data_IF_095103663403
#
_entry.id   IF_095103663403
#
_cell.length_a   1.000
_cell.length_b   1.000
_cell.length_c   1.000
_cell.angle_alpha   90.00
_cell.angle_beta   90.00
_cell.angle_gamma   90.00
#
_symmetry.space_group_name_H-M   'P 1'
#
loop_
_entity.id
_entity.type
_entity.pdbx_description
1 polymer ?
#
# COMPACT_ATOMS: atom_id res chain seq x y z
N UNK A 1 74.26 62.69 -3.39
CA UNK A 1 74.17 62.85 -5.25
C UNK A 1 73.65 61.21 -5.96
N UNK A 2 72.27 61.51 -6.78
CA UNK A 2 71.85 62.51 -7.55
C UNK A 2 71.08 62.25 -8.35
N UNK A 3 69.54 62.02 -8.67
CA UNK A 3 68.66 61.87 -9.27
C UNK A 3 68.48 61.58 -10.99
N UNK A 4 68.63 60.56 -11.08
CA UNK A 4 67.42 60.64 -12.53
C UNK A 4 65.75 59.43 -12.53
N UNK A 5 64.83 60.15 -12.78
CA UNK A 5 63.74 59.59 -13.17
C UNK A 5 63.66 58.93 -14.48
N UNK A 6 63.05 57.65 -14.99
CA UNK A 6 62.84 57.26 -15.76
C UNK A 6 61.06 56.73 -15.49
N UNK A 7 60.26 57.21 -15.80
CA UNK A 7 58.76 56.87 -16.22
C UNK A 7 58.98 55.85 -17.08
N UNK A 8 58.45 54.59 -16.88
CA UNK A 8 56.97 54.07 -17.92
C UNK A 8 56.07 53.15 -17.39
N UNK A 9 55.33 53.13 -17.59
CA UNK A 9 53.63 52.45 -17.91
C UNK A 9 53.29 51.10 -16.62
N UNK A 10 52.46 52.07 -16.28
CA UNK A 10 51.39 51.45 -15.38
C UNK A 10 50.71 50.23 -16.48
N UNK A 11 51.16 48.72 -16.37
CA UNK A 11 49.91 47.70 -16.99
C UNK A 11 48.66 47.25 -16.21
N UNK A 12 47.73 47.90 -16.23
CA UNK A 12 46.25 47.35 -15.85
C UNK A 12 45.96 45.91 -16.41
N UNK A 13 46.40 45.08 -15.24
CA UNK A 13 45.83 43.56 -15.74
C UNK A 13 44.47 43.86 -15.60
N UNK A 14 43.32 43.75 -16.42
CA UNK A 14 42.41 43.29 -16.10
C UNK A 14 41.94 41.60 -15.83
N UNK A 15 41.22 41.45 -14.59
CA UNK A 15 40.76 40.06 -14.76
C UNK A 15 40.49 39.20 -15.83
N UNK A 16 40.89 38.65 -16.17
CA UNK A 16 40.12 37.91 -17.28
C UNK A 16 39.10 36.61 -16.97
N UNK A 17 38.19 36.94 -17.66
CA UNK A 17 37.18 36.47 -18.42
C UNK A 17 37.06 34.54 -18.22
N UNK A 18 37.64 33.73 -16.73
CA UNK A 18 38.12 32.67 -16.73
C UNK A 18 36.70 32.09 -16.30
N UNK A 19 36.11 33.09 -15.12
CA UNK A 19 35.03 32.58 -14.40
C UNK A 19 33.19 32.17 -15.13
N UNK A 20 33.28 32.65 -16.60
CA UNK A 20 31.92 32.91 -17.09
C UNK A 20 31.99 31.63 -17.96
N UNK A 21 32.90 30.94 -18.80
CA UNK A 21 33.10 29.42 -18.78
C UNK A 21 32.89 28.70 -18.01
N UNK A 22 32.90 28.73 -16.81
CA UNK A 22 33.15 27.77 -15.62
C UNK A 22 31.27 27.43 -15.28
N UNK A 23 30.79 28.74 -15.22
CA UNK A 23 29.58 28.31 -15.25
C UNK A 23 29.13 27.46 -16.00
N UNK A 24 28.81 28.59 -17.48
CA UNK A 24 27.95 27.61 -18.34
C UNK A 24 28.60 25.63 -18.33
N UNK A 25 29.68 25.53 -18.43
CA UNK A 25 30.01 24.02 -18.18
C UNK A 25 29.60 23.34 -17.23
N UNK A 26 29.36 24.04 -15.72
CA UNK A 26 28.62 23.84 -14.79
C UNK A 26 26.87 23.48 -15.01
N UNK A 27 26.09 24.60 -15.89
CA UNK A 27 24.95 24.61 -16.22
C UNK A 27 25.00 23.82 -16.97
N UNK A 28 25.59 23.44 -18.03
CA UNK A 28 25.10 22.17 -19.30
C UNK A 28 25.67 20.58 -18.48
N UNK A 29 26.56 20.57 -17.38
CA UNK A 29 26.35 19.20 -16.71
C UNK A 29 24.98 18.97 -15.66
N UNK A 30 24.95 20.35 -14.95
CA UNK A 30 23.70 20.15 -14.12
C UNK A 30 22.58 19.32 -15.34
N UNK A 31 22.07 19.92 -16.28
CA UNK A 31 21.00 19.96 -17.86
C UNK A 31 21.40 18.67 -17.94
N UNK A 32 22.51 18.39 -18.12
CA UNK A 32 23.02 16.47 -18.66
C UNK A 32 22.58 15.66 -17.32
N UNK A 33 22.92 15.63 -16.20
CA UNK A 33 21.91 15.29 -14.97
C UNK A 33 20.38 15.47 -14.58
N UNK A 34 19.90 16.30 -14.85
CA UNK A 34 18.27 16.09 -14.88
C UNK A 34 18.13 15.92 -16.00
N UNK A 35 17.97 15.46 -17.14
CA UNK A 35 17.84 15.03 -18.19
C UNK A 35 18.18 14.07 -17.97
N UNK A 36 19.24 12.89 -17.76
CA UNK A 36 19.42 11.76 -17.90
C UNK A 36 18.36 11.43 -16.07
N UNK A 37 18.52 11.84 -14.96
CA UNK A 37 17.21 11.42 -14.00
C UNK A 37 16.00 11.68 -14.49
N UNK A 38 15.24 12.61 -15.31
CA UNK A 38 14.18 12.33 -16.13
C UNK A 38 13.84 11.45 -17.11
N UNK A 39 14.82 11.22 -18.08
CA UNK A 39 15.28 9.79 -18.92
C UNK A 39 15.10 8.79 -17.94
N UNK A 40 15.96 8.16 -16.60
CA UNK A 40 15.94 7.29 -16.20
C UNK A 40 14.18 6.79 -15.63
N UNK A 41 13.91 8.12 -14.73
CA UNK A 41 12.02 8.24 -14.44
C UNK A 41 10.84 7.33 -15.35
N UNK A 42 12.00 8.20 -16.84
CA UNK A 42 10.47 7.68 -17.95
C UNK A 42 10.82 6.19 -18.18
N UNK A 43 12.24 5.41 -18.08
CA UNK A 43 12.54 4.01 -18.25
C UNK A 43 10.95 3.30 -17.34
N UNK A 44 11.26 3.53 -15.96
CA UNK A 44 10.61 3.12 -14.82
C UNK A 44 9.66 3.15 -15.02
N UNK A 45 8.72 4.38 -15.20
CA UNK A 45 7.66 4.84 -15.42
C UNK A 45 6.85 3.58 -16.44
N UNK A 46 7.23 3.65 -17.48
CA UNK A 46 6.97 2.54 -18.69
C UNK A 46 7.40 1.24 -18.10
N UNK A 47 8.05 0.85 -17.26
CA UNK A 47 8.25 -0.81 -17.48
C UNK A 47 6.66 -0.97 -15.97
N UNK A 48 6.85 0.37 -15.04
CA UNK A 48 6.02 -0.09 -14.32
C UNK A 48 4.45 0.04 -14.40
N UNK A 49 3.94 0.60 -15.53
CA UNK A 49 2.65 0.78 -16.27
C UNK A 49 2.49 -0.62 -16.96
N UNK A 50 3.76 -0.96 -17.60
CA UNK A 50 3.35 -2.17 -18.81
C UNK A 50 2.93 -3.66 -17.93
N UNK A 51 3.43 -3.38 -16.45
CA UNK A 51 3.24 -4.69 -15.34
C UNK A 51 1.97 -4.29 -14.81
N UNK A 52 1.75 -3.14 -14.37
CA UNK A 52 0.49 -2.78 -13.80
C UNK A 52 -0.61 -2.84 -14.76
N UNK A 53 -0.60 -3.01 -16.34
CA UNK A 53 -1.53 -3.21 -17.13
C UNK A 53 -2.05 -4.53 -17.55
N UNK A 54 -0.53 -5.71 -17.27
CA UNK A 54 -0.99 -6.66 -16.94
C UNK A 54 -1.80 -7.84 -15.94
N UNK A 55 -1.26 -7.00 -14.61
CA UNK A 55 -1.99 -7.78 -13.64
C UNK A 55 -3.40 -6.82 -13.48
N UNK A 56 -3.52 -5.99 -14.48
CA UNK A 56 -5.00 -5.62 -14.11
C UNK A 56 -5.78 -6.37 -15.27
N UNK A 57 -5.54 -6.30 -16.30
CA UNK A 57 -6.01 -7.68 -17.62
C UNK A 57 -6.25 -8.75 -16.86
N UNK A 58 -5.14 -9.56 -15.60
CA UNK A 58 -5.66 -10.71 -15.09
C UNK A 58 -6.54 -10.81 -14.34
N UNK A 59 -6.87 -9.69 -13.85
CA UNK A 59 -8.02 -8.97 -12.61
C UNK A 59 -8.94 -9.10 -13.27
N UNK A 60 -9.52 -8.17 -14.52
CA UNK A 60 -10.41 -8.24 -15.33
C UNK A 60 -11.16 -9.32 -15.77
N UNK A 61 -9.99 -10.61 -16.33
CA UNK A 61 -10.41 -12.12 -16.25
C UNK A 61 -11.43 -12.80 -15.39
N UNK A 62 -10.64 -12.33 -14.09
CA UNK A 62 -11.12 -13.17 -13.06
C UNK A 62 -12.34 -12.29 -12.62
N UNK A 63 -12.74 -10.83 -12.73
CA UNK A 63 -13.68 -10.21 -12.19
C UNK A 63 -15.04 -10.77 -13.59
N UNK A 64 -14.74 -11.13 -15.02
CA UNK A 64 -15.44 -11.98 -15.70
C UNK A 64 -16.06 -13.29 -15.46
N UNK A 65 -14.70 -14.02 -14.89
CA UNK A 65 -15.56 -15.16 -14.87
C UNK A 65 -16.04 -15.73 -13.32
N UNK A 66 -15.67 -14.86 -12.68
CA UNK A 66 -16.25 -15.30 -10.66
C UNK A 66 -17.14 -14.22 -10.04
N UNK A 67 -17.53 -13.34 -10.93
CA UNK A 67 -18.28 -11.62 -10.55
C UNK A 67 -19.72 -11.59 -11.04
N UNK A 68 -20.16 -12.77 -11.78
CA UNK A 68 -21.82 -12.53 -12.00
C UNK A 68 -22.26 -13.06 -11.10
N UNK A 69 -22.37 -12.74 -9.96
CA UNK A 69 -23.10 -12.79 -8.73
C UNK A 69 -23.10 -11.57 -7.58
N UNK A 70 -22.03 -10.51 -8.12
CA UNK A 70 -21.68 -9.74 -7.57
C UNK A 70 -22.05 -8.33 -8.23
N UNK A 71 -21.87 -7.45 -7.70
CA UNK A 71 -21.84 -5.88 -7.87
C UNK A 71 -20.91 -5.33 -7.64
N UNK A 72 -19.69 -5.12 -8.55
CA UNK A 72 -18.42 -4.73 -8.78
C UNK A 72 -18.21 -2.86 -9.42
N UNK A 73 -18.29 -2.05 -8.13
CA UNK A 73 -18.70 -0.69 -8.25
C UNK A 73 -17.44 -0.47 -8.17
N UNK A 74 -16.73 0.65 -9.35
CA UNK A 74 -15.78 1.55 -9.39
C UNK A 74 -16.47 3.01 -8.90
N UNK A 75 -15.80 3.40 -7.73
CA UNK A 75 -15.99 4.79 -7.09
C UNK A 75 -15.04 4.88 -5.63
N UNK A 76 -14.27 6.17 -6.30
CA UNK A 76 -12.83 6.38 -5.57
C UNK A 76 -12.31 5.06 -4.65
N UNK A 77 -12.23 4.08 -5.73
CA UNK A 77 -11.97 2.71 -5.28
C UNK A 77 -13.16 2.05 -5.94
N UNK A 78 -12.82 0.73 -5.13
CA UNK A 78 -13.54 -0.35 -5.38
C UNK A 78 -15.04 -0.85 -4.41
N UNK A 79 -16.20 -1.12 -4.46
CA UNK A 79 -17.19 -1.71 -3.80
C UNK A 79 -17.73 -2.73 -4.73
N UNK A 80 -17.34 -4.39 -3.93
CA UNK A 80 -17.81 -5.42 -4.14
C UNK A 80 -18.56 -5.93 -3.14
N UNK A 81 -20.10 -6.12 -3.39
CA UNK A 81 -21.20 -6.80 -2.54
C UNK A 81 -21.78 -8.08 -3.27
N UNK A 82 -22.52 -8.69 -2.38
CA UNK A 82 -23.28 -9.95 -3.33
C UNK A 82 -24.63 -8.93 -3.93
N UNK A 83 -24.99 -9.95 -5.21
CA UNK A 83 -26.46 -9.00 -5.72
C UNK A 83 -27.48 -10.12 -5.62
N UNK A 84 -27.31 -11.12 -4.64
CA UNK A 84 -28.31 -12.40 -4.17
C UNK A 84 -28.87 -11.58 -3.02
N UNK A 85 -28.17 -11.01 -2.03
CA UNK A 85 -28.74 -10.56 -0.53
C UNK A 85 -27.59 -8.99 0.01
N UNK A 86 -28.92 -8.56 0.69
CA UNK A 86 -28.18 -7.51 1.61
C UNK A 86 -27.41 -7.90 2.41
N UNK A 87 -25.86 -7.25 2.33
CA UNK A 87 -25.18 -7.26 3.31
C UNK A 87 -24.95 -6.71 4.29
N UNK A 88 -25.06 -7.60 6.00
CA UNK A 88 -25.15 -7.08 6.94
C UNK A 88 -23.97 -6.54 7.88
N UNK A 89 -22.59 -7.10 7.29
CA UNK A 89 -21.26 -7.39 7.71
C UNK A 89 -20.30 -6.70 6.64
N UNK A 90 -19.19 -6.33 7.01
CA UNK A 90 -18.48 -5.16 5.91
C UNK A 90 -16.98 -5.69 6.39
N UNK A 91 -16.31 -5.58 5.08
CA UNK A 91 -14.72 -5.63 5.15
C UNK A 91 -14.44 -3.84 4.45
N UNK A 92 -13.19 -3.66 4.77
CA UNK A 92 -12.36 -2.37 4.03
C UNK A 92 -11.38 -3.09 4.39
N UNK A 93 -10.56 -2.84 3.11
CA UNK A 93 -9.14 -3.74 2.27
C UNK A 93 -8.07 -2.34 1.96
N UNK A 94 -7.56 -1.78 3.36
CA UNK A 94 -6.31 -0.70 2.92
C UNK A 94 -5.33 -1.82 2.21
N UNK A 95 -5.34 -1.15 0.59
CA UNK A 95 -3.86 -1.59 0.59
C UNK A 95 -3.25 -1.94 0.62
N UNK A 96 -1.53 -2.09 -0.03
CA UNK A 96 -0.31 -1.81 0.52
C UNK A 96 0.43 -0.52 -0.44
N UNK A 97 0.94 -0.08 0.19
CA UNK A 97 1.36 1.14 -0.90
C UNK A 97 2.28 1.29 -1.78
N UNK A 98 1.84 1.82 -2.84
CA UNK A 98 2.20 2.19 -4.16
C UNK A 98 1.59 1.38 -5.07
N UNK A 99 0.34 0.15 -4.56
CA UNK A 99 0.01 -0.94 -5.20
C UNK A 99 -1.43 -0.51 -5.33
N UNK A 100 -2.13 -1.02 -7.03
CA UNK A 100 -3.35 -0.69 -6.84
C UNK A 100 -4.08 -0.95 -6.08
N UNK A 101 -5.38 -0.43 -5.88
CA UNK A 101 -7.07 -0.89 -5.40
C UNK A 101 -7.28 -2.22 -5.90
N UNK A 102 -7.44 -2.47 -7.19
CA UNK A 102 -8.42 -3.14 -8.24
C UNK A 102 -7.67 -4.59 -8.11
N UNK A 103 -5.64 -4.58 -7.44
CA UNK A 103 -5.07 -6.14 -7.19
C UNK A 103 -5.60 -6.74 -6.18
N UNK A 104 -6.53 -6.01 -5.36
CA UNK A 104 -7.25 -6.86 -3.73
C UNK A 104 -8.85 -7.26 -4.22
N UNK A 105 -9.38 -7.08 -5.74
CA UNK A 105 -10.63 -7.90 -6.02
C UNK A 105 -10.48 -9.34 -6.25
N UNK A 106 -9.41 -10.28 -6.31
CA UNK A 106 -9.70 -11.38 -6.58
C UNK A 106 -9.93 -11.82 -4.83
N UNK A 107 -9.22 -11.31 -4.17
CA UNK A 107 -9.88 -11.95 -2.56
C UNK A 107 -10.77 -10.99 -1.98
N UNK A 108 -11.22 -9.87 -3.13
CA UNK A 108 -12.65 -9.23 -2.22
C UNK A 108 -13.50 -10.38 -2.87
N UNK A 109 -13.60 -10.88 -4.14
CA UNK A 109 -14.83 -11.70 -4.94
C UNK A 109 -14.94 -12.70 -3.90
N UNK A 110 -14.04 -13.67 -3.08
CA UNK A 110 -13.62 -14.52 -2.24
C UNK A 110 -14.96 -14.10 -1.08
N UNK A 111 -14.78 -13.49 -0.85
CA UNK A 111 -15.15 -12.55 0.54
C UNK A 111 -16.58 -12.34 0.09
N UNK A 112 -16.98 -11.29 -1.19
CA UNK A 112 -18.44 -11.31 -1.36
C UNK A 112 -19.04 -11.99 -1.65
N UNK A 113 -18.79 -13.14 -2.36
CA UNK A 113 -19.44 -14.68 -2.32
C UNK A 113 -19.92 -15.15 -1.49
N UNK A 114 -19.17 -14.73 -0.04
CA UNK A 114 -19.74 -15.88 1.76
C UNK A 114 -20.97 -14.57 2.03
N UNK A 115 -20.98 -13.69 1.35
CA UNK A 115 -22.08 -12.55 1.24
C UNK A 115 -21.89 -11.50 2.29
N UNK A 116 -20.95 -10.68 2.32
CA UNK A 116 -20.22 -9.55 3.07
C UNK A 116 -19.96 -8.14 1.97
N UNK A 117 -19.98 -7.41 2.15
CA UNK A 117 -19.67 -6.21 1.29
C UNK A 117 -18.16 -6.09 1.91
N UNK A 118 -17.36 -5.71 1.00
CA UNK A 118 -16.25 -5.41 0.79
C UNK A 118 -15.54 -4.51 -0.04
N UNK A 119 -14.86 -3.01 0.52
CA UNK A 119 -14.45 -1.94 0.41
C UNK A 119 -13.11 -2.12 0.16
N UNK A 120 -12.69 -1.43 -0.67
CA UNK A 120 -11.42 -1.29 -0.82
C UNK A 120 -10.89 0.46 -1.48
N UNK A 121 -10.73 1.44 -0.33
CA UNK A 121 -10.59 2.75 -1.07
C UNK A 121 -9.45 2.84 -1.93
N UNK A 122 -9.27 3.72 -2.67
CA UNK A 122 -7.97 4.79 -3.33
C UNK A 122 -7.61 5.66 -2.67
N UNK A 123 -6.17 6.12 -2.05
CA UNK A 123 -5.29 6.79 -1.61
C UNK A 123 -4.66 7.75 -2.81
N UNK A 124 -4.78 8.95 -2.50
CA UNK A 124 -4.03 9.45 -3.17
C UNK A 124 -2.58 8.82 -3.55
N UNK A 125 -1.99 8.76 -4.79
CA UNK A 125 -0.49 8.10 -4.85
C UNK A 125 -0.66 6.48 -4.63
N UNK A 126 -1.89 6.25 -4.43
CA UNK A 126 -2.00 4.59 -3.47
C UNK A 126 -1.12 4.77 -2.24
N UNK A 127 -1.26 5.90 -1.72
CA UNK A 127 -0.20 6.14 -0.44
C UNK A 127 -1.32 5.71 0.37
N UNK A 128 -1.45 5.05 1.50
CA UNK A 128 -2.91 4.58 2.91
C UNK A 128 -2.39 5.64 3.63
N UNK A 129 -1.39 6.22 4.00
CA UNK A 129 -1.04 7.52 4.97
C UNK A 129 -1.66 8.40 4.41
N UNK A 130 -2.28 8.73 3.48
CA UNK A 130 -2.90 10.40 3.23
C UNK A 130 -4.46 9.78 2.62
N UNK A 131 -5.04 9.85 3.78
CA UNK A 131 -6.48 9.55 3.71
C UNK A 131 -6.96 9.14 5.25
N UNK A 132 -6.75 10.35 6.38
CA UNK A 132 -7.21 9.99 7.64
C UNK A 132 -8.62 9.38 7.87
N UNK A 133 -9.48 10.44 7.19
CA UNK A 133 -10.91 10.38 7.13
C UNK A 133 -11.45 9.35 6.18
N UNK A 134 -10.82 8.49 5.94
CA UNK A 134 -11.30 7.77 4.80
C UNK A 134 -12.34 6.34 5.10
N UNK A 135 -11.96 6.35 6.75
CA UNK A 135 -12.81 5.26 7.12
C UNK A 135 -14.05 5.06 7.71
N UNK A 136 -14.24 6.16 8.27
CA UNK A 136 -15.14 7.11 8.57
C UNK A 136 -15.86 7.34 7.82
N UNK A 137 -15.59 7.58 6.75
CA UNK A 137 -16.26 8.10 5.56
C UNK A 137 -17.02 6.63 4.93
N UNK A 138 -16.26 5.91 4.62
CA UNK A 138 -16.95 4.68 4.13
C UNK A 138 -17.86 3.78 5.34
N UNK A 139 -17.62 3.71 6.42
CA UNK A 139 -18.74 3.19 7.44
C UNK A 139 -20.14 4.32 7.85
N UNK A 140 -19.46 5.44 7.32
CA UNK A 140 -20.78 6.02 7.56
C UNK A 140 -21.94 5.94 6.32
N UNK A 141 -21.17 6.00 4.82
CA UNK A 141 -22.16 5.76 3.43
C UNK A 141 -23.07 4.61 3.31
N UNK A 142 -22.05 3.68 4.34
CA UNK A 142 -23.02 2.37 4.17
C UNK A 142 -23.49 1.87 5.79
N UNK A 143 -24.58 2.68 5.82
CA UNK A 143 -25.44 2.35 7.34
C UNK A 143 -26.03 1.23 7.06
N UNK A 144 -26.44 0.36 6.71
CA UNK A 144 -26.44 -1.48 5.99
C UNK A 144 -25.89 -2.08 7.22
N UNK A 145 -24.47 -1.78 7.25
CA UNK A 145 -23.66 -2.53 7.30
C UNK A 145 -23.02 -2.52 9.29
N UNK A 146 -23.58 -3.07 9.47
CA UNK A 146 -23.28 -3.25 11.42
C UNK A 146 -22.36 -3.38 12.46
N UNK A 147 -21.33 -4.05 11.52
CA UNK A 147 -19.92 -4.49 12.35
C UNK A 147 -19.04 -4.50 11.18
N UNK A 148 -18.27 -3.96 10.99
CA UNK A 148 -16.74 -4.04 10.25
C UNK A 148 -15.62 -4.81 11.07
N UNK A 149 -14.66 -5.48 9.69
CA UNK A 149 -13.34 -5.73 10.01
C UNK A 149 -12.40 -4.82 8.90
N UNK A 150 -11.48 -4.23 9.29
CA UNK A 150 -10.61 -3.72 8.30
C UNK A 150 -9.41 -4.44 8.18
N UNK A 151 -9.34 -4.62 7.15
CA UNK A 151 -8.07 -5.66 6.46
C UNK A 151 -6.37 -4.93 6.04
N UNK A 152 -5.74 -4.91 6.65
CA UNK A 152 -4.61 -3.58 5.89
C UNK A 152 -3.32 -4.92 5.35
N UNK A 153 -2.95 -4.21 4.75
CA UNK A 153 -1.53 -5.39 3.71
C UNK A 153 -0.25 -4.16 3.38
N UNK A 154 0.70 -4.93 4.30
CA UNK A 154 1.97 -4.15 4.15
C UNK A 154 1.43 -2.66 5.05
N UNK A 155 2.37 -1.83 4.27
CA UNK A 155 1.64 -0.16 4.51
C UNK A 155 0.38 0.01 4.85
N UNK A 156 -0.38 -0.64 3.99
CA UNK A 156 -1.85 -0.30 5.01
C UNK A 156 -2.35 -0.74 5.86
N UNK A 157 -1.87 -2.01 6.29
CA UNK A 157 -1.61 -2.72 7.61
C UNK A 157 -1.29 -1.21 9.02
N UNK A 158 -0.09 -0.76 8.59
CA UNK A 158 0.14 0.78 9.53
C UNK A 158 -0.44 1.48 9.55
N UNK A 159 -1.10 2.03 8.20
CA UNK A 159 -1.84 3.47 7.80
C UNK A 159 -3.20 2.98 8.96
N UNK A 160 -4.03 1.76 8.63
CA UNK A 160 -5.37 1.37 9.01
C UNK A 160 -5.13 1.85 10.39
N UNK A 161 -4.36 1.44 11.21
CA UNK A 161 -3.90 0.74 12.90
C UNK A 161 -4.27 1.76 13.32
N UNK A 162 -3.80 3.67 13.01
CA UNK A 162 -4.05 4.81 13.73
C UNK A 162 -5.44 4.92 14.06
N UNK A 163 -6.47 4.36 13.31
CA UNK A 163 -7.99 4.77 13.26
C UNK A 163 -8.62 3.69 13.54
N UNK A 164 -8.42 2.47 14.34
CA UNK A 164 -9.33 1.28 14.43
C UNK A 164 -10.21 1.49 15.51
N UNK A 165 -10.10 2.69 15.99
CA UNK A 165 -10.91 2.60 17.44
C UNK A 165 -11.64 3.83 16.95
N UNK A 166 -12.06 4.35 15.59
CA UNK A 166 -12.34 5.81 15.49
C UNK A 166 -14.07 5.37 15.53
N UNK A 167 -14.47 4.03 15.44
CA UNK A 167 -15.79 4.21 15.16
C UNK A 167 -16.05 2.70 16.11
N UNK A 168 -17.18 2.44 17.05
CA UNK A 168 -17.92 1.49 17.38
C UNK A 168 -18.60 0.40 16.93
N UNK A 169 -18.53 0.59 15.25
CA UNK A 169 -19.02 -0.82 14.51
C UNK A 169 -17.31 -1.71 13.80
N UNK A 170 -16.41 -1.01 14.33
CA UNK A 170 -14.99 -2.08 14.11
C UNK A 170 -15.03 -2.46 15.02
N UNK A 171 -15.29 -3.88 14.84
CA UNK A 171 -14.89 -4.88 15.76
C UNK A 171 -13.89 -6.24 15.07
N UNK A 172 -13.04 -5.68 13.92
CA UNK A 172 -12.07 -6.72 13.81
C UNK A 172 -10.86 -6.02 13.19
N UNK A 173 -9.94 -6.79 13.12
CA UNK A 173 -8.50 -5.81 12.44
C UNK A 173 -7.82 -6.98 11.61
N UNK A 174 -7.69 -6.80 10.44
CA UNK A 174 -6.26 -7.75 10.12
C UNK A 174 -5.40 -7.26 9.68
N UNK A 175 -4.08 -7.62 9.87
CA UNK A 175 -2.97 -7.46 9.27
C UNK A 175 -2.22 -8.66 8.72
N UNK A 176 -1.61 -7.89 7.29
CA UNK A 176 -1.28 -9.05 6.23
C UNK A 176 -0.11 -8.33 6.45
N UNK A 177 1.14 -9.28 6.34
CA UNK A 177 2.29 -8.73 6.53
C UNK A 177 2.70 -7.62 6.82
N UNK A 178 1.86 -7.34 8.10
CA UNK A 178 1.91 -6.10 8.35
C UNK A 178 2.27 -5.81 10.62
N UNK A 179 1.92 -4.88 10.59
CA UNK A 179 1.91 -5.00 12.17
C UNK A 179 1.53 -3.19 12.42
N UNK A 180 0.78 -2.91 13.84
CA UNK A 180 0.51 -1.69 13.94
C UNK A 180 1.39 -1.20 14.06
N UNK A 181 1.09 0.50 13.49
CA UNK A 181 2.27 1.52 13.84
C UNK A 181 2.66 1.95 15.26
N UNK A 182 3.66 2.61 15.32
CA UNK A 182 4.54 2.68 16.73
C UNK A 182 3.26 3.42 17.77
N UNK A 183 2.26 4.18 17.63
CA UNK A 183 1.65 5.04 18.48
C UNK A 183 0.17 4.06 18.02
N UNK A 184 -0.06 3.04 17.61
CA UNK A 184 -1.24 2.28 17.60
C UNK A 184 -1.05 1.23 18.39
N UNK A 185 -1.22 1.41 20.00
CA UNK A 185 -1.29 0.30 20.53
C UNK A 185 -2.99 -0.37 20.77
N UNK A 186 -3.55 -1.75 19.91
CA UNK A 186 -4.86 -2.16 20.20
C UNK A 186 -4.77 -3.04 21.10
N UNK A 187 -4.28 -3.29 22.54
CA UNK A 187 -3.57 -4.14 23.60
C UNK A 187 -5.17 -4.47 24.34
N UNK A 188 -5.64 -3.24 23.98
CA UNK A 188 -6.85 -3.41 25.14
C UNK A 188 -8.21 -2.51 24.54
N UNK A 189 -8.14 -2.48 23.01
CA UNK A 189 -9.21 -1.61 22.15
C UNK A 189 -10.72 -3.05 22.37
N UNK A 190 -10.72 -4.41 22.70
CA UNK A 190 -11.56 -5.26 22.43
C UNK A 190 -12.03 -5.65 21.01
N UNK A 191 -10.91 -5.40 20.21
CA UNK A 191 -11.20 -5.70 19.06
C UNK A 191 -10.07 -7.59 18.60
N UNK A 192 -10.96 -8.05 17.79
CA UNK A 192 -10.68 -9.60 17.51
C UNK A 192 -9.30 -8.86 16.24
N UNK A 193 -8.39 -9.79 16.73
CA UNK A 193 -7.57 -9.98 16.18
C UNK A 193 -6.40 -10.60 14.91
N UNK A 194 -6.21 -10.07 13.86
CA UNK A 194 -5.36 -11.35 13.31
C UNK A 194 -3.88 -11.22 12.55
N UNK A 195 -3.13 -11.75 12.88
CA UNK A 195 -1.57 -11.25 11.75
C UNK A 195 -1.35 -12.16 10.80
N UNK A 196 -1.58 -12.46 9.71
CA UNK A 196 -0.99 -13.31 9.11
C UNK A 196 0.52 -12.98 7.50
N UNK A 197 1.36 -13.71 7.96
CA UNK A 197 2.23 -13.44 7.05
C UNK A 197 2.34 -14.76 6.37
N UNK A 198 2.97 -14.92 5.19
CA UNK A 198 4.10 -15.99 4.33
C UNK A 198 5.17 -16.19 5.27
N UNK A 199 5.21 -17.34 4.99
CA UNK A 199 6.50 -18.36 5.31
C UNK A 199 7.80 -17.89 4.52
N UNK A 200 7.59 -17.81 3.09
CA UNK A 200 8.54 -16.67 2.14
C UNK A 200 8.37 -15.06 2.28
N UNK A 201 7.24 -14.59 3.05
CA UNK A 201 7.62 -13.46 3.13
C UNK A 201 9.15 -12.77 3.46
N UNK A 202 10.12 -11.96 2.62
CA UNK A 202 11.54 -11.34 2.92
C UNK A 202 10.99 -9.85 3.20
N UNK A 203 9.77 -8.76 3.20
CA UNK A 203 9.33 -7.56 3.28
C UNK A 203 9.47 -7.35 4.26
N UNK A 204 8.65 -8.03 5.10
CA UNK A 204 8.71 -7.74 6.50
C UNK A 204 9.39 -7.88 7.67
N UNK A 205 9.84 -6.85 8.12
CA UNK A 205 10.86 -6.49 8.85
C UNK A 205 10.37 -7.36 10.83
N UNK A 206 10.99 -8.39 10.43
CA UNK A 206 10.52 -9.63 11.84
C UNK A 206 11.09 -8.59 13.27
N UNK A 207 12.18 -8.33 13.16
CA UNK A 207 12.77 -7.27 14.53
C UNK A 207 11.27 -6.50 14.90
N UNK A 208 10.62 -5.63 14.19
CA UNK A 208 9.48 -5.15 14.92
C UNK A 208 8.31 -5.74 14.74
N UNK A 209 8.02 -6.80 13.87
CA UNK A 209 7.34 -7.34 13.82
C UNK A 209 6.80 -8.32 15.23
N UNK A 210 7.99 -8.94 15.83
CA UNK A 210 7.93 -9.42 17.32
C UNK A 210 7.93 -8.21 17.89
N UNK A 211 8.80 -7.01 17.71
CA UNK A 211 8.21 -6.16 18.89
C UNK A 211 6.81 -5.74 18.76
N UNK A 212 6.07 -5.83 17.77
CA UNK A 212 4.75 -4.87 17.77
C UNK A 212 3.50 -5.66 18.12
N UNK A 213 3.84 -6.98 18.18
CA UNK A 213 2.76 -7.80 18.84
C UNK A 213 2.74 -7.61 20.53
N UNK A 214 3.46 -6.57 21.35
CA UNK A 214 3.00 -6.42 22.91
C UNK A 214 2.03 -5.16 22.27
N UNK A 215 1.30 -4.50 20.65
CA UNK A 215 0.52 -3.72 20.79
C UNK A 215 -1.04 -4.55 20.40
N UNK A 216 -0.86 -5.58 20.09
CA UNK A 216 -1.78 -6.32 20.18
C UNK A 216 -2.70 -7.00 21.12
N UNK A 217 -4.36 -7.32 21.31
CA UNK A 217 -4.54 -7.77 21.85
C UNK A 217 -4.26 -9.19 22.33
N UNK A 218 -3.77 -9.51 23.46
CA UNK A 218 -3.30 -11.03 23.68
C UNK A 218 -4.30 -12.26 22.89
N UNK A 219 -5.44 -12.01 23.10
CA UNK A 219 -6.47 -13.33 21.95
C UNK A 219 -6.01 -12.93 20.58
N UNK A 220 -4.98 -12.44 19.89
CA UNK A 220 -4.64 -12.20 18.59
C UNK A 220 -4.22 -13.49 17.77
N UNK A 221 -4.33 -13.80 16.65
CA UNK A 221 -4.40 -15.10 15.69
C UNK A 221 -3.40 -14.85 15.20
N UNK A 222 -2.25 -15.27 15.52
CA UNK A 222 -0.93 -15.78 14.52
C UNK A 222 -1.21 -16.68 13.78
N UNK A 223 -1.40 -16.37 12.22
CA UNK A 223 -1.18 -17.05 11.34
C UNK A 223 0.53 -16.82 10.54
N UNK A 224 0.69 -18.30 9.74
CA UNK A 224 1.65 -18.14 8.62
C UNK A 224 1.24 -19.06 7.78
N UNK A 225 0.91 -18.70 6.16
CA UNK A 225 0.35 -19.24 4.88
C UNK A 225 2.11 -20.02 4.27
N UNK A 226 2.16 -21.55 4.46
CA UNK A 226 2.84 -22.20 4.06
C UNK A 226 3.28 -21.74 2.79
N UNK A 227 4.46 -21.68 2.34
CA UNK A 227 4.87 -21.26 0.91
C UNK A 227 4.58 -20.05 0.57
N UNK A 228 3.74 -19.34 0.90
CA UNK A 228 3.33 -17.79 0.74
C UNK A 228 4.26 -17.17 0.85
N UNK A 229 4.04 -15.48 0.41
CA UNK A 229 4.42 -14.52 0.49
C UNK A 229 3.93 -13.72 0.95
N UNK A 230 5.13 -12.10 0.50
CA UNK A 230 4.21 -10.88 0.61
C UNK A 230 3.36 -10.47 -0.30
N UNK A 231 3.93 -10.51 -1.66
CA UNK A 231 2.96 -9.98 -2.99
C UNK A 231 1.25 -10.70 -3.09
N UNK A 232 1.66 -12.07 -2.60
CA UNK A 232 0.45 -12.71 -2.91
C UNK A 232 -0.82 -12.75 -2.01
N UNK A 233 -1.19 -11.79 -1.37
CA UNK A 233 -2.19 -11.37 -0.33
C UNK A 233 -3.45 -10.52 -1.52
N UNK A 234 -2.87 -10.05 -2.94
CA UNK A 234 -3.16 -9.51 -3.67
C UNK A 234 -2.59 -9.89 -5.22
N UNK A 235 -3.14 -9.46 -6.55
CA UNK A 235 -2.69 -9.94 -8.09
C UNK A 235 -1.98 -8.65 -8.50
N UNK A 236 -0.44 -8.72 -7.74
CA UNK A 236 0.44 -7.98 -8.30
C UNK A 236 2.18 -8.22 -7.72
N UNK A 237 3.15 -8.21 -8.47
CA UNK A 237 4.39 -8.90 -8.14
C UNK A 237 5.08 -7.72 -7.68
N UNK A 238 5.74 -8.30 -6.58
CA UNK A 238 6.89 -7.55 -6.03
C UNK A 238 7.98 -7.90 -5.17
N UNK A 239 7.73 -9.18 -4.84
CA UNK A 239 8.75 -9.94 -3.87
C UNK A 239 9.21 -11.39 -5.08
N UNK A 240 9.93 -12.22 -4.09
CA UNK A 240 10.09 -13.34 -4.61
C UNK A 240 9.42 -14.43 -4.68
N UNK A 241 9.68 -15.55 -6.11
CA UNK A 241 8.47 -16.68 -6.23
C UNK A 241 7.69 -17.13 -4.76
N UNK A 242 6.90 -16.79 -4.40
CA UNK A 242 6.33 -18.39 -3.36
C UNK A 242 5.99 -19.29 -3.83
N UNK A 243 5.96 -20.30 -3.42
CA UNK A 243 5.98 -21.91 -4.06
C UNK A 243 3.91 -22.16 -4.01
N UNK A 244 3.26 -21.55 -3.56
CA UNK A 244 1.87 -21.50 -3.63
C UNK A 244 1.52 -19.74 -4.61
N UNK A 245 0.37 -20.28 -5.67
CA UNK A 245 -0.57 -19.60 -6.40
C UNK A 245 -1.05 -18.59 -5.91
N UNK A 246 -1.04 -17.21 -6.47
CA UNK A 246 -1.82 -16.35 -6.03
C UNK A 246 -3.25 -16.72 -5.22
N UNK A 247 -3.66 -16.89 -6.19
CA UNK A 247 -5.11 -17.86 -5.75
C UNK A 247 -5.19 -18.33 -4.12
N UNK A 248 -4.04 -19.44 -4.45
CA UNK A 248 -4.30 -20.48 -3.51
C UNK A 248 -3.84 -19.51 -1.84
N UNK A 249 -3.22 -18.69 -2.21
CA UNK A 249 -2.62 -17.50 -0.77
C UNK A 249 -4.04 -16.93 -0.92
N UNK A 250 -4.65 -16.74 -1.68
CA UNK A 250 -5.82 -15.52 -1.22
C UNK A 250 -6.74 -16.35 -0.82
N UNK A 251 -7.39 -17.89 -1.27
CA UNK A 251 -8.24 -18.40 -0.06
C UNK A 251 -7.92 -19.29 1.11
N UNK A 252 -6.67 -19.44 1.08
CA UNK A 252 -5.73 -19.82 2.73
C UNK A 252 -6.30 -18.15 3.70
N UNK A 253 -5.89 -17.17 3.12
CA UNK A 253 -6.24 -15.65 3.50
C UNK A 253 -7.53 -15.37 4.04
N UNK A 254 -8.49 -15.60 2.91
CA UNK A 254 -9.86 -15.75 3.10
C UNK A 254 -10.47 -16.48 3.79
N UNK A 255 -10.28 -17.20 4.15
CA UNK A 255 -10.21 -18.47 5.66
C UNK A 255 -10.24 -17.85 6.76
N UNK A 256 -9.05 -17.55 6.62
CA UNK A 256 -8.34 -16.57 8.29
C UNK A 256 -9.55 -15.37 8.50
N UNK A 257 -9.73 -14.78 7.43
CA UNK A 257 -10.67 -13.08 7.11
C UNK A 257 -11.96 -14.02 7.80
N UNK A 258 -12.50 -14.55 7.31
CA UNK A 258 -13.73 -15.88 7.62
C UNK A 258 -14.08 -16.36 9.11
N UNK A 259 -12.83 -16.88 9.40
CA UNK A 259 -12.94 -17.38 10.66
C UNK A 259 -12.35 -16.27 11.89
N UNK A 260 -12.05 -14.99 11.81
CA UNK A 260 -12.49 -13.38 12.29
C UNK A 260 -13.36 -13.34 12.50
N UNK A 261 -14.26 -13.17 11.56
CA UNK A 261 -15.56 -12.65 11.01
C UNK A 261 -16.55 -13.43 12.14
N UNK A 262 -16.37 -14.58 11.91
CA UNK A 262 -17.60 -15.44 13.36
C UNK A 262 -17.60 -15.54 14.37
N UNK A 263 -16.09 -14.66 15.02
CA UNK A 263 -15.73 -14.23 16.39
C UNK A 263 -16.29 -13.27 17.29
N UNK A 264 -17.01 -12.25 15.52
CA UNK A 264 -17.22 -11.07 16.14
C UNK A 264 -18.66 -11.46 16.15
N UNK A 265 -19.08 -9.99 17.29
CA UNK A 265 -20.38 -10.00 17.48
C UNK A 265 -21.26 -8.76 17.41
#
# INVERSE_FOLDING_TARGET
MGRRSQSTSRRNRTPKKRKKHSIKALLSIILLILFGVWFMIEIVESEATSVAKVENEEVDQIIQAEGADLDIIEDNGYIIKPNFREPTKGIIIYANGGVSPKSYIPLSIILAKKGYQVVIPEFLFNSPNIGSNTMNTIIKDNDNIQLWTVVGHGRGGEAMSVNLKADEKIKGAVFLASYPSEGADLSKSGLKVASIKGTLDKTLDLELYEDRKKQLPENTMFVQIENGNFSYFANYENDTMAEISKLEQQIQTSVQILNLMDQIK
#
